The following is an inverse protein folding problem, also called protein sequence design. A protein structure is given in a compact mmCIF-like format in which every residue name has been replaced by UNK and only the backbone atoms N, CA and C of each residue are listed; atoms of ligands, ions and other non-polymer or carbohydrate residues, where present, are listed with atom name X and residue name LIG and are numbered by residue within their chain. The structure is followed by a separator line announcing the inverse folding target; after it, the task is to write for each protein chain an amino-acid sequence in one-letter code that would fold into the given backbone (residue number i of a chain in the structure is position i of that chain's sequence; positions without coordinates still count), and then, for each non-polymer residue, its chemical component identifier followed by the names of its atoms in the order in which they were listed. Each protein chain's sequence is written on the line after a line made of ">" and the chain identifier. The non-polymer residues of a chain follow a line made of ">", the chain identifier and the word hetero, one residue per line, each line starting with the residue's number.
data_IF_172743733908
#
_entry.id   IF_172743733908
#
_cell.length_a   1.000
_cell.length_b   1.000
_cell.length_c   1.000
_cell.angle_alpha   90.00
_cell.angle_beta   90.00
_cell.angle_gamma   90.00
#
_symmetry.space_group_name_H-M   'P 1'
#
loop_
_entity.id
_entity.type
_entity.pdbx_description
1 polymer ?
#
# COMPACT_ATOMS: atom_id res chain seq x y z
N UNK A 1 -24.13 -31.64 10.47
CA UNK A 1 -23.54 -29.84 11.10
C UNK A 1 -24.22 -28.86 10.78
N UNK A 2 -25.27 -28.27 11.28
CA UNK A 2 -26.19 -26.92 11.10
C UNK A 2 -25.62 -25.78 11.58
N UNK A 3 -24.40 -25.32 11.31
CA UNK A 3 -23.22 -24.49 11.85
C UNK A 3 -22.98 -23.06 10.62
N UNK A 4 -23.45 -23.83 9.63
CA UNK A 4 -22.11 -22.85 8.58
C UNK A 4 -22.99 -22.31 7.31
N UNK A 5 -24.40 -21.63 7.65
CA UNK A 5 -25.08 -21.49 6.41
C UNK A 5 -24.70 -19.93 6.17
N UNK A 6 -24.38 -19.16 6.79
CA UNK A 6 -24.54 -17.75 6.06
C UNK A 6 -23.13 -17.19 5.75
N UNK A 7 -21.84 -17.93 6.59
CA UNK A 7 -20.32 -17.23 5.61
C UNK A 7 -19.58 -18.75 5.68
N UNK A 8 -18.45 -18.54 4.54
CA UNK A 8 -17.58 -19.66 4.56
C UNK A 8 -16.43 -19.37 5.54
N UNK A 9 -16.72 -19.78 6.82
CA UNK A 9 -15.18 -19.57 7.72
C UNK A 9 -15.21 -20.85 8.31
N UNK A 10 -14.19 -22.24 7.81
CA UNK A 10 -14.94 -23.28 8.69
C UNK A 10 -13.11 -23.45 9.56
N UNK A 11 -13.26 -23.23 10.60
CA UNK A 11 -12.25 -24.09 12.11
C UNK A 11 -12.27 -23.37 12.91
N UNK A 12 -12.63 -24.33 14.32
CA UNK A 12 -12.15 -23.71 15.13
C UNK A 12 -10.97 -22.59 15.62
N UNK A 13 -10.73 -22.13 14.41
CA UNK A 13 -9.56 -21.28 14.57
C UNK A 13 -9.58 -20.30 14.01
N UNK A 14 -10.92 -19.97 13.04
CA UNK A 14 -11.66 -18.94 12.62
C UNK A 14 -11.08 -17.89 11.93
N UNK A 15 -9.97 -18.57 11.14
CA UNK A 15 -8.84 -17.20 10.17
C UNK A 15 -9.78 -17.10 9.03
N UNK A 16 -10.62 -17.89 8.64
CA UNK A 16 -11.45 -17.59 6.95
C UNK A 16 -10.74 -18.26 5.71
N UNK A 17 -10.39 -17.96 4.51
CA UNK A 17 -10.04 -18.21 3.39
C UNK A 17 -8.65 -17.90 3.15
N UNK A 18 -7.47 -18.39 3.23
CA UNK A 18 -6.27 -17.87 2.66
C UNK A 18 -6.15 -17.36 1.14
N UNK A 19 -6.20 -16.05 1.19
CA UNK A 19 -5.90 -15.69 -0.07
C UNK A 19 -4.68 -15.07 -0.63
N UNK A 20 -3.74 -14.62 -1.78
CA UNK A 20 -2.63 -14.45 -2.14
C UNK A 20 -2.97 -12.99 -2.31
N UNK A 21 -3.95 -11.93 -1.87
CA UNK A 21 -4.36 -10.75 -2.19
C UNK A 21 -5.39 -10.29 -1.86
N UNK A 22 -5.42 -8.81 -1.43
CA UNK A 22 -6.22 -8.33 -0.60
C UNK A 22 -6.84 -7.48 -2.13
N UNK A 23 -7.99 -7.08 -1.61
CA UNK A 23 -8.98 -6.40 -2.65
C UNK A 23 -8.34 -5.27 -3.22
N UNK A 24 -7.54 -4.19 -2.12
CA UNK A 24 -6.74 -3.28 -2.29
C UNK A 24 -5.62 -3.50 -3.29
N UNK A 25 -5.33 -4.82 -3.80
CA UNK A 25 -4.37 -4.97 -4.82
C UNK A 25 -4.56 -5.61 -6.00
N UNK A 26 -5.88 -5.23 -6.13
CA UNK A 26 -6.42 -5.92 -7.29
C UNK A 26 -6.26 -4.50 -8.14
N UNK A 27 -6.05 -4.95 -9.49
CA UNK A 27 -6.77 -3.56 -10.35
C UNK A 27 -7.34 -3.23 -10.78
N UNK A 28 -7.52 -2.09 -10.75
CA UNK A 28 -8.86 -1.21 -10.90
C UNK A 28 -9.77 -2.22 -12.36
N UNK A 29 -11.15 -2.06 -12.40
CA UNK A 29 -11.56 -2.75 -14.08
C UNK A 29 -10.55 -2.62 -14.91
N UNK A 30 -10.34 -1.08 -15.38
CA UNK A 30 -9.69 -0.23 -16.29
C UNK A 30 -8.77 -0.87 -16.91
N UNK A 31 -7.51 -0.83 -15.98
CA UNK A 31 -6.14 -1.47 -16.09
C UNK A 31 -6.25 -3.28 -16.40
N UNK A 32 -6.99 -3.64 -15.05
CA UNK A 32 -7.13 -5.39 -16.32
C UNK A 32 -7.58 -5.87 -17.10
N UNK A 33 -8.84 -4.81 -17.72
CA UNK A 33 -8.82 -4.92 -18.87
C UNK A 33 -7.70 -4.71 -20.02
N UNK A 34 -7.25 -3.16 -19.97
CA UNK A 34 -5.89 -3.30 -20.50
C UNK A 34 -4.91 -4.25 -20.76
N UNK A 35 -4.44 -5.23 -19.27
CA UNK A 35 -3.65 -6.07 -19.34
C UNK A 35 -4.27 -7.14 -20.20
N UNK A 36 -5.61 -7.72 -19.77
CA UNK A 36 -6.14 -8.64 -20.53
C UNK A 36 -6.63 -8.73 -21.68
N UNK A 37 -6.54 -7.22 -22.64
CA UNK A 37 -7.19 -7.19 -24.08
C UNK A 37 -8.35 -7.13 -23.89
N UNK A 38 -9.19 -6.88 -23.11
CA UNK A 38 -10.55 -6.69 -23.26
C UNK A 38 -10.61 -5.42 -23.37
N UNK A 39 -12.21 -5.04 -24.19
CA UNK A 39 -12.41 -3.48 -25.05
C UNK A 39 -13.04 -3.34 -23.70
N UNK A 40 -13.48 -2.35 -23.34
CA UNK A 40 -14.53 -1.59 -22.66
C UNK A 40 -15.84 -1.72 -22.25
N UNK A 41 -16.40 -2.14 -23.58
CA UNK A 41 -17.83 -2.04 -23.79
C UNK A 41 -18.21 -3.90 -23.92
N UNK A 42 -17.50 -4.71 -23.78
CA UNK A 42 -17.48 -5.86 -24.01
C UNK A 42 -17.83 -6.93 -22.95
N UNK A 43 -18.64 -7.68 -22.59
CA UNK A 43 -19.27 -8.96 -21.82
C UNK A 43 -17.63 -9.61 -22.06
N UNK A 44 -17.24 -9.91 -20.28
CA UNK A 44 -16.32 -10.62 -19.96
C UNK A 44 -16.35 -11.83 -19.37
N UNK A 45 -15.76 -13.09 -19.42
CA UNK A 45 -15.99 -13.89 -18.89
C UNK A 45 -15.16 -15.34 -18.59
N UNK A 46 -14.64 -15.04 -16.98
CA UNK A 46 -13.20 -16.22 -16.81
C UNK A 46 -13.53 -17.13 -16.64
N UNK A 47 -13.10 -17.92 -17.30
CA UNK A 47 -13.62 -20.01 -17.68
C UNK A 47 -11.97 -20.58 -17.13
N UNK A 48 -12.63 -21.34 -15.73
CA UNK A 48 -12.00 -21.97 -15.62
C UNK A 48 -12.53 -23.37 -14.82
N UNK A 49 -11.60 -24.55 -15.84
CA UNK A 49 -12.00 -26.00 -14.85
C UNK A 49 -11.34 -26.69 -14.15
N UNK A 50 -10.40 -25.56 -12.97
CA UNK A 50 -9.51 -26.08 -12.14
C UNK A 50 -7.90 -26.15 -12.27
N UNK A 51 -7.24 -26.61 -11.61
CA UNK A 51 -6.15 -26.71 -12.16
C UNK A 51 -5.50 -27.52 -13.65
N UNK A 52 -5.99 -28.08 -13.77
CA UNK A 52 -5.85 -28.51 -15.45
C UNK A 52 -6.06 -30.34 -15.20
N UNK A 53 -5.73 -30.68 -14.25
CA UNK A 53 -5.08 -32.15 -13.76
C UNK A 53 -6.87 -32.63 -14.67
N UNK A 54 -7.64 -32.40 -14.74
CA UNK A 54 -8.84 -33.08 -15.25
C UNK A 54 -8.65 -34.00 -16.58
N UNK A 55 -8.88 -35.02 -16.73
CA UNK A 55 -8.85 -35.94 -17.84
C UNK A 55 -9.72 -35.59 -19.01
N UNK A 56 -11.10 -34.92 -19.08
CA UNK A 56 -12.10 -34.57 -19.98
C UNK A 56 -11.81 -32.82 -20.24
N UNK A 57 -10.65 -32.19 -19.55
CA UNK A 57 -10.78 -30.85 -19.68
C UNK A 57 -10.23 -30.21 -21.06
N UNK A 58 -9.40 -31.23 -21.75
CA UNK A 58 -8.82 -31.02 -22.84
C UNK A 58 -10.15 -30.77 -24.42
N UNK A 59 -11.11 -31.73 -24.04
CA UNK A 59 -12.03 -31.83 -24.93
C UNK A 59 -13.44 -30.15 -24.38
N UNK A 60 -13.57 -30.35 -23.13
CA UNK A 60 -14.48 -29.56 -22.67
C UNK A 60 -14.31 -27.97 -22.26
N UNK A 61 -13.05 -27.59 -22.46
CA UNK A 61 -12.57 -26.01 -21.89
C UNK A 61 -12.82 -25.90 -23.75
N UNK A 62 -12.11 -25.96 -24.61
CA UNK A 62 -12.24 -25.34 -25.58
C UNK A 62 -13.99 -25.28 -26.28
N UNK A 63 -14.60 -26.55 -25.89
CA UNK A 63 -16.30 -26.76 -25.95
C UNK A 63 -17.14 -25.64 -25.48
N UNK A 64 -16.96 -25.19 -24.16
CA UNK A 64 -17.17 -23.92 -23.36
C UNK A 64 -16.70 -22.67 -23.67
N UNK A 65 -15.57 -22.47 -23.83
CA UNK A 65 -14.75 -21.42 -24.38
C UNK A 65 -15.45 -20.73 -25.51
N UNK A 66 -15.99 -22.00 -26.83
CA UNK A 66 -16.69 -21.65 -27.98
C UNK A 66 -18.26 -21.34 -27.81
N UNK A 67 -18.54 -21.72 -27.23
CA UNK A 67 -20.02 -21.38 -26.84
C UNK A 67 -20.61 -20.17 -25.99
N UNK A 68 -19.26 -19.86 -25.44
CA UNK A 68 -19.25 -18.66 -24.73
C UNK A 68 -18.83 -17.26 -26.22
N UNK A 69 -18.15 -17.79 -26.56
CA UNK A 69 -17.85 -16.69 -27.80
C UNK A 69 -18.75 -16.63 -28.63
N UNK A 70 -19.16 -17.58 -28.95
CA UNK A 70 -20.35 -17.29 -29.99
C UNK A 70 -21.91 -16.52 -29.10
N UNK A 71 -22.35 -16.69 -27.87
CA UNK A 71 -22.65 -16.05 -27.26
C UNK A 71 -22.66 -14.05 -27.09
N UNK A 72 -20.97 -14.35 -27.55
CA UNK A 72 -20.54 -12.66 -27.83
C UNK A 72 -20.00 -12.45 -26.11
N UNK A 73 -19.36 -13.27 -25.66
CA UNK A 73 -18.67 -12.67 -24.24
C UNK A 73 -17.22 -13.01 -25.17
N UNK A 74 -16.31 -12.07 -24.29
CA UNK A 74 -14.35 -12.18 -24.07
C UNK A 74 -14.53 -13.00 -23.16
N UNK A 75 -13.63 -14.43 -23.49
CA UNK A 75 -13.31 -15.22 -22.47
C UNK A 75 -11.58 -15.24 -22.37
N UNK A 76 -11.79 -15.28 -21.21
CA UNK A 76 -11.06 -14.89 -20.68
C UNK A 76 -10.29 -16.51 -19.91
N UNK A 77 -9.40 -17.15 -20.57
CA UNK A 77 -9.26 -18.68 -19.89
C UNK A 77 -8.58 -18.91 -19.23
N UNK A 78 -8.68 -19.72 -18.00
CA UNK A 78 -7.50 -19.76 -17.34
C UNK A 78 -6.90 -21.59 -17.01
N UNK A 79 -7.00 -22.42 -18.15
CA UNK A 79 -6.81 -23.31 -18.06
C UNK A 79 -6.48 -24.55 -16.49
N UNK A 80 -4.89 -23.57 -16.06
CA UNK A 80 -4.15 -24.40 -15.37
C UNK A 80 -3.42 -25.08 -15.75
N UNK A 81 -1.80 -25.09 -14.55
CA UNK A 81 -0.66 -26.08 -14.95
C UNK A 81 -0.99 -27.16 -15.09
N UNK A 82 -1.93 -27.74 -14.72
CA UNK A 82 -1.26 -28.98 -14.99
C UNK A 82 -2.41 -29.74 -16.44
N UNK A 83 -2.82 -28.27 -17.62
CA UNK A 83 -3.80 -28.78 -18.62
C UNK A 83 -2.41 -29.39 -19.54
N UNK A 84 -2.94 -30.89 -20.22
CA UNK A 84 -2.33 -31.56 -21.30
C UNK A 84 -3.18 -31.05 -22.75
N UNK A 85 -4.28 -30.04 -22.90
CA UNK A 85 -4.74 -29.88 -24.07
C UNK A 85 -4.00 -28.85 -24.89
N UNK A 86 -4.76 -28.26 -26.10
CA UNK A 86 -4.14 -27.33 -26.69
C UNK A 86 -4.81 -25.94 -25.90
N UNK A 87 -3.97 -25.00 -26.49
CA UNK A 87 -4.64 -23.83 -26.00
C UNK A 87 -6.15 -22.82 -26.90
N UNK A 88 -6.53 -22.50 -26.48
CA UNK A 88 -7.58 -22.00 -27.14
C UNK A 88 -7.31 -20.37 -27.57
N UNK A 89 -7.18 -20.30 -28.75
CA UNK A 89 -6.49 -19.11 -29.18
C UNK A 89 -7.66 -18.38 -30.11
N UNK A 90 -8.23 -17.55 -30.79
CA UNK A 90 -9.23 -16.29 -31.37
C UNK A 90 -9.90 -15.31 -30.98
N UNK A 91 -10.40 -14.42 -31.85
CA UNK A 91 -10.99 -12.96 -31.60
C UNK A 91 -11.50 -13.23 -30.40
N UNK A 92 -11.44 -12.30 -29.50
CA UNK A 92 -12.40 -12.34 -28.23
C UNK A 92 -11.98 -13.69 -27.16
N UNK A 93 -10.81 -14.17 -27.31
CA UNK A 93 -9.97 -15.03 -26.23
C UNK A 93 -9.06 -14.63 -25.89
N UNK A 94 -8.77 -14.56 -24.34
CA UNK A 94 -7.69 -14.09 -23.78
C UNK A 94 -7.10 -15.42 -23.21
N UNK A 95 -5.93 -16.63 -23.08
CA UNK A 95 -5.25 -17.50 -22.61
C UNK A 95 -4.42 -16.83 -21.74
N UNK A 96 -4.95 -16.94 -19.94
CA UNK A 96 -4.37 -16.34 -18.98
C UNK A 96 -3.13 -17.82 -18.75
N UNK A 97 -1.83 -16.80 -18.76
CA UNK A 97 -0.69 -17.56 -18.42
C UNK A 97 0.21 -16.60 -17.22
N UNK A 98 -1.27 -16.28 -16.66
CA UNK A 98 -0.45 -15.33 -15.06
C UNK A 98 -1.32 -16.25 -13.58
N UNK A 99 0.35 -16.53 -12.97
CA UNK A 99 0.45 -16.99 -11.69
C UNK A 99 -0.93 -16.62 -11.03
N UNK A 100 -1.28 -15.39 -10.73
CA UNK A 100 -2.29 -14.90 -9.56
C UNK A 100 -3.14 -14.49 -10.78
N UNK A 101 -4.24 -15.10 -10.91
CA UNK A 101 -5.35 -14.44 -11.74
C UNK A 101 -6.12 -13.31 -11.12
N UNK A 102 -6.04 -13.60 -9.39
CA UNK A 102 -7.12 -12.69 -8.46
C UNK A 102 -6.53 -11.19 -8.90
N UNK A 103 -5.77 -11.26 -9.18
CA UNK A 103 -5.62 -9.39 -9.42
C UNK A 103 -6.12 -8.71 -10.73
N UNK A 104 -6.87 -9.48 -11.25
CA UNK A 104 -7.14 -9.24 -12.75
C UNK A 104 -8.62 -9.58 -12.55
N UNK A 105 -9.23 -9.65 -11.22
CA UNK A 105 -10.67 -10.66 -11.22
C UNK A 105 -11.66 -8.92 -11.58
N UNK A 106 -11.53 -8.18 -11.32
CA UNK A 106 -11.92 -6.62 -11.59
C UNK A 106 -12.29 -6.34 -13.38
N UNK A 107 -11.73 -7.25 -13.65
CA UNK A 107 -12.21 -6.77 -14.97
C UNK A 107 -12.64 -7.63 -16.12
N UNK A 108 -13.54 -8.83 -15.25
CA UNK A 108 -14.62 -9.99 -15.67
C UNK A 108 -15.73 -9.41 -15.16
N UNK A 109 -16.84 -9.78 -15.88
CA UNK A 109 -18.53 -9.62 -15.75
C UNK A 109 -19.33 -10.84 -14.76
N UNK A 110 -18.55 -11.78 -15.11
CA UNK A 110 -19.08 -13.33 -14.29
C UNK A 110 -18.06 -14.34 -15.17
N UNK A 111 -18.05 -15.45 -14.33
CA UNK A 111 -16.82 -16.55 -14.08
C UNK A 111 -18.19 -17.81 -14.45
N UNK A 112 -16.81 -18.62 -15.08
CA UNK A 112 -17.68 -19.98 -15.14
C UNK A 112 -16.55 -20.81 -14.29
N UNK A 113 -16.37 -21.49 -13.50
CA UNK A 113 -15.67 -22.51 -12.45
C UNK A 113 -16.52 -24.03 -12.11
N UNK A 114 -15.00 -24.43 -11.94
CA UNK A 114 -15.76 -25.88 -11.92
C UNK A 114 -15.68 -25.94 -9.60
N UNK A 115 -15.47 -24.96 -9.59
CA UNK A 115 -15.62 -24.83 -7.53
C UNK A 115 -14.76 -24.98 -7.16
N UNK A 116 -13.45 -25.23 -7.13
CA UNK A 116 -11.91 -25.68 -7.22
C UNK A 116 -12.17 -24.87 -5.73
N UNK A 117 -11.20 -25.58 -4.55
CA UNK A 117 -10.93 -24.31 -3.26
C UNK A 117 -10.69 -22.87 -3.58
N UNK A 118 -9.77 -22.81 -4.12
CA UNK A 118 -8.73 -21.82 -4.56
C UNK A 118 -9.48 -20.85 -5.48
N UNK A 119 -10.15 -20.97 -6.35
CA UNK A 119 -10.77 -20.14 -7.60
C UNK A 119 -12.10 -19.76 -6.90
N UNK A 120 -12.94 -21.02 -6.23
CA UNK A 120 -13.73 -20.30 -5.88
C UNK A 120 -13.46 -18.92 -4.51
N UNK A 121 -12.96 -19.19 -3.84
CA UNK A 121 -12.79 -18.25 -3.08
C UNK A 121 -12.09 -17.05 -3.14
N UNK A 122 -11.27 -17.05 -4.68
CA UNK A 122 -10.61 -16.08 -5.23
C UNK A 122 -12.02 -15.34 -5.87
N UNK A 123 -12.73 -15.89 -6.65
CA UNK A 123 -13.95 -15.01 -7.18
C UNK A 123 -14.81 -14.35 -6.13
N UNK A 124 -14.96 -15.22 -5.25
CA UNK A 124 -16.09 -14.83 -4.08
C UNK A 124 -15.72 -13.50 -3.17
N UNK A 125 -14.20 -13.49 -2.94
CA UNK A 125 -13.29 -12.65 -2.45
C UNK A 125 -13.69 -11.21 -3.20
N UNK A 126 -13.29 -11.63 -4.55
CA UNK A 126 -13.34 -9.90 -5.68
C UNK A 126 -14.63 -9.62 -5.40
N UNK A 127 -15.58 -10.67 -5.75
CA UNK A 127 -17.21 -10.39 -5.92
C UNK A 127 -17.17 -10.44 -7.55
N UNK A 128 -16.92 -11.47 -8.28
CA UNK A 128 -17.43 -11.76 -9.36
C UNK A 128 -18.28 -13.14 -9.41
N UNK A 129 -19.81 -12.89 -9.90
CA UNK A 129 -20.98 -13.99 -9.70
C UNK A 129 -20.51 -15.01 -10.36
N UNK A 130 -20.58 -16.36 -10.33
CA UNK A 130 -19.38 -17.41 -11.06
C UNK A 130 -21.23 -18.31 -11.34
N UNK A 131 -21.51 -19.16 -12.72
CA UNK A 131 -21.79 -20.43 -12.94
C UNK A 131 -20.57 -21.24 -12.74
N UNK A 132 -21.29 -22.20 -11.52
CA UNK A 132 -20.10 -23.55 -10.78
C UNK A 132 -20.52 -24.59 -11.93
N UNK A 133 -19.27 -25.13 -12.45
CA UNK A 133 -19.91 -26.70 -13.32
C UNK A 133 -19.01 -27.50 -12.06
N UNK A 134 -19.28 -28.15 -10.97
CA UNK A 134 -18.94 -28.77 -10.44
C UNK A 134 -18.31 -30.36 -10.65
N UNK A 135 -17.13 -30.31 -10.56
CA UNK A 135 -16.47 -32.06 -10.72
C UNK A 135 -15.91 -33.06 -9.99
N UNK A 136 -16.34 -34.29 -10.28
CA UNK A 136 -16.12 -35.24 -9.11
C UNK A 136 -14.49 -35.12 -8.57
N UNK A 137 -15.06 -35.20 -7.34
CA UNK A 137 -13.44 -34.88 -6.32
C UNK A 137 -13.48 -36.21 -5.09
N UNK A 138 -12.40 -36.57 -4.88
CA UNK A 138 -12.20 -37.19 -3.69
C UNK A 138 -11.91 -36.92 -2.64
N UNK A 139 -11.40 -35.70 -2.60
CA UNK A 139 -11.13 -34.78 -1.51
C UNK A 139 -11.44 -33.75 -1.50
N UNK A 140 -12.27 -33.32 -2.26
CA UNK A 140 -12.61 -31.98 -2.47
C UNK A 140 -14.46 -31.68 -2.58
N UNK A 141 -15.26 -31.24 -2.15
CA UNK A 141 -16.70 -31.03 -2.15
C UNK A 141 -17.00 -30.12 -2.94
N UNK A 142 -17.01 -30.12 -4.46
CA UNK A 142 -16.88 -28.88 -4.86
C UNK A 142 -18.62 -28.78 -5.45
N UNK A 143 -19.42 -29.73 -5.07
CA UNK A 143 -20.80 -29.33 -5.22
C UNK A 143 -21.31 -28.80 -4.08
N UNK A 144 -20.87 -29.20 -2.70
CA UNK A 144 -21.47 -28.37 -1.50
C UNK A 144 -21.29 -27.30 -1.79
N UNK A 145 -19.64 -26.58 -2.08
CA UNK A 145 -19.19 -25.51 -2.22
C UNK A 145 -20.12 -24.72 -3.34
N UNK A 146 -20.47 -24.89 -4.13
CA UNK A 146 -21.26 -24.58 -5.31
C UNK A 146 -22.18 -24.01 -5.36
N UNK A 147 -23.30 -25.04 -4.60
CA UNK A 147 -25.10 -25.11 -3.48
C UNK A 147 -24.90 -23.76 -2.44
N UNK A 148 -23.77 -23.63 -1.84
CA UNK A 148 -23.60 -22.94 -0.94
C UNK A 148 -23.68 -21.23 -1.74
N UNK A 149 -23.10 -21.12 -2.52
CA UNK A 149 -23.45 -20.01 -3.74
C UNK A 149 -24.39 -19.74 -4.28
N UNK A 150 -25.18 -20.40 -4.62
CA UNK A 150 -26.04 -20.64 -5.39
C UNK A 150 -27.32 -19.98 -4.22
N UNK A 151 -27.41 -20.96 -2.70
CA UNK A 151 -27.94 -20.43 -1.87
C UNK A 151 -27.77 -18.99 -1.19
N UNK A 152 -26.50 -18.43 -0.92
CA UNK A 152 -26.34 -17.30 -1.14
C UNK A 152 -26.62 -15.81 -2.19
N UNK A 153 -26.96 -16.77 -3.38
CA UNK A 153 -27.20 -15.26 -4.32
C UNK A 153 -25.83 -14.83 -4.88
N UNK A 154 -24.80 -16.02 -4.72
CA UNK A 154 -23.63 -15.19 -5.17
C UNK A 154 -23.24 -16.04 -6.34
N UNK A 155 -23.62 -16.95 -7.22
CA UNK A 155 -23.84 -17.83 -8.15
C UNK A 155 -24.96 -18.97 -8.27
N UNK A 156 -24.65 -19.48 -9.64
CA UNK A 156 -25.55 -20.63 -10.15
C UNK A 156 -25.05 -22.12 -10.57
N UNK A 157 -25.57 -23.25 -10.02
CA UNK A 157 -25.03 -24.55 -10.50
C UNK A 157 -25.43 -24.71 -11.47
N UNK A 158 -24.58 -24.71 -12.48
CA UNK A 158 -24.78 -26.22 -14.18
C UNK A 158 -24.81 -27.52 -13.06
N UNK A 159 -25.51 -28.20 -13.98
CA UNK A 159 -25.40 -29.52 -13.71
C UNK A 159 -24.73 -30.18 -15.26
N UNK A 160 -25.16 -29.04 -16.23
CA UNK A 160 -24.58 -29.98 -17.94
C UNK A 160 -23.49 -28.39 -18.67
N UNK A 161 -22.33 -28.78 -19.56
CA UNK A 161 -22.01 -27.83 -20.40
C UNK A 161 -22.58 -27.09 -20.84
N UNK A 162 -24.13 -27.60 -21.05
CA UNK A 162 -25.25 -27.24 -21.80
C UNK A 162 -25.91 -25.97 -21.92
N UNK A 163 -25.68 -26.36 -20.27
CA UNK A 163 -26.61 -25.30 -19.09
C UNK A 163 -26.13 -23.37 -18.85
N UNK A 164 -24.44 -24.00 -19.02
CA UNK A 164 -23.89 -22.69 -18.70
C UNK A 164 -24.07 -21.44 -20.01
N UNK A 165 -24.28 -21.03 -20.71
CA UNK A 165 -24.44 -19.97 -21.37
C UNK A 165 -25.69 -19.77 -20.56
N UNK A 166 -26.69 -19.94 -20.92
CA UNK A 166 -28.18 -19.38 -20.24
C UNK A 166 -27.81 -19.09 -18.87
N UNK A 167 -27.34 -20.08 -18.33
CA UNK A 167 -27.12 -19.64 -16.78
C UNK A 167 -26.03 -18.38 -16.40
N UNK A 168 -25.20 -17.84 -17.12
CA UNK A 168 -24.49 -17.01 -17.08
C UNK A 168 -24.84 -15.83 -17.89
N UNK A 169 -26.18 -15.58 -18.15
CA UNK A 169 -27.05 -14.00 -18.26
C UNK A 169 -27.71 -14.00 -16.80
N UNK A 170 -27.36 -14.70 -15.86
CA UNK A 170 -27.82 -14.04 -14.76
C UNK A 170 -27.42 -14.84 -13.16
N UNK A 171 -26.10 -14.88 -13.68
CA UNK A 171 -25.02 -15.67 -12.80
C UNK A 171 -25.27 -15.35 -11.50
N UNK A 172 -25.85 -14.36 -10.56
CA UNK A 172 -26.05 -14.03 -9.03
C UNK A 172 -25.21 -12.56 -9.11
N UNK A 173 -25.29 -12.20 -7.90
CA UNK A 173 -24.93 -10.67 -7.86
C UNK A 173 -23.05 -10.73 -7.08
N UNK A 174 -22.72 -9.66 -7.44
CA UNK A 174 -20.97 -9.11 -7.10
C UNK A 174 -21.12 -9.16 -5.71
N UNK A 175 -22.45 -8.81 -5.09
CA UNK A 175 -22.43 -8.17 -3.97
C UNK A 175 -22.78 -9.29 -2.86
N UNK A 176 -23.46 -10.32 -3.30
CA UNK A 176 -23.76 -11.23 -2.48
C UNK A 176 -22.33 -12.26 -2.63
N UNK A 177 -21.53 -12.63 -3.62
CA UNK A 177 -20.23 -13.21 -3.56
C UNK A 177 -19.19 -12.34 -3.00
N UNK A 178 -19.48 -10.98 -2.73
CA UNK A 178 -18.50 -10.23 -1.23
C UNK A 178 -19.16 -10.99 0.00
N UNK A 179 -20.13 -11.01 0.44
CA UNK A 179 -20.86 -11.11 1.63
C UNK A 179 -20.35 -12.45 2.02
N UNK A 180 -20.22 -13.52 1.16
CA UNK A 180 -20.48 -14.76 1.43
C UNK A 180 -18.54 -15.28 1.61
N UNK A 181 -17.83 -14.47 0.75
CA UNK A 181 -16.23 -14.40 1.13
C UNK A 181 -15.71 -12.67 1.52
N UNK A 182 -16.05 -12.62 3.19
CA UNK A 182 -15.84 -10.85 3.27
C UNK A 182 -14.33 -11.02 3.56
N UNK A 183 -13.87 -11.43 3.89
CA UNK A 183 -11.97 -11.00 4.02
C UNK A 183 -11.26 -12.76 3.67
N UNK A 184 -10.11 -11.43 3.56
CA UNK A 184 -8.72 -12.36 3.56
C UNK A 184 -8.15 -13.39 5.06
N UNK A 185 -8.00 -14.30 4.80
CA UNK A 185 -7.59 -15.10 6.35
C UNK A 185 -6.10 -15.12 6.10
N UNK A 186 -5.42 -14.60 5.80
CA UNK A 186 -4.01 -14.34 5.48
C UNK A 186 -2.96 -14.20 6.49
N UNK A 187 -3.72 -12.83 6.84
CA UNK A 187 -3.17 -11.73 7.80
C UNK A 187 -3.59 -12.22 9.92
N UNK A 188 -5.14 -12.86 9.43
CA UNK A 188 -5.33 -13.80 11.03
C UNK A 188 -4.98 -14.75 10.76
N UNK A 189 -4.35 -15.76 10.11
CA UNK A 189 -3.47 -16.71 10.13
C UNK A 189 -2.07 -16.46 10.39
N UNK A 190 -1.40 -15.76 9.68
CA UNK A 190 0.03 -14.60 10.40
C UNK A 190 0.09 -14.04 12.01
N UNK A 191 -1.06 -13.61 12.14
CA UNK A 191 -1.41 -13.57 13.99
C UNK A 191 -1.70 -14.39 14.57
N UNK A 192 -2.06 -15.21 13.96
CA UNK A 192 -2.26 -16.51 15.07
C UNK A 192 -0.93 -17.37 15.72
N UNK A 193 -0.18 -17.81 14.35
CA UNK A 193 1.04 -18.43 14.13
C UNK A 193 2.00 -17.63 15.55
N UNK A 194 2.10 -16.08 15.23
CA UNK A 194 2.88 -15.26 16.04
C UNK A 194 2.44 -15.18 16.89
N UNK A 195 1.25 -15.38 17.98
CA UNK A 195 0.83 -15.42 18.95
C UNK A 195 1.67 -16.14 20.32
N UNK A 196 2.09 -17.19 19.66
CA UNK A 196 2.98 -18.25 20.76
C UNK A 196 4.49 -17.61 20.29
N UNK A 197 4.66 -16.88 19.99
CA UNK A 197 6.07 -16.26 20.28
C UNK A 197 6.21 -14.98 20.24
N UNK A 198 5.37 -14.08 19.57
CA UNK A 198 5.33 -12.74 20.26
C UNK A 198 4.45 -12.00 21.37
N UNK A 199 4.92 -11.15 22.07
CA UNK A 199 3.52 -10.67 22.89
C UNK A 199 2.54 -10.03 22.29
N UNK A 200 1.14 -10.04 22.90
CA UNK A 200 -0.22 -9.59 21.74
C UNK A 200 0.17 -8.18 21.75
N UNK A 201 0.51 -7.37 22.67
CA UNK A 201 0.29 -6.13 22.55
C UNK A 201 1.56 -5.43 21.05
N UNK A 202 2.59 -5.99 20.84
CA UNK A 202 3.30 -6.00 19.60
C UNK A 202 2.47 -6.64 18.21
N UNK A 203 2.01 -7.71 18.25
CA UNK A 203 0.83 -8.28 17.16
C UNK A 203 -0.49 -7.38 16.89
N UNK A 204 -0.71 -6.51 18.25
CA UNK A 204 -1.69 -5.71 17.59
C UNK A 204 -1.40 -4.27 17.28
N UNK A 205 -0.17 -3.93 17.78
CA UNK A 205 0.58 -2.72 17.16
C UNK A 205 0.92 -3.07 15.52
N UNK A 206 1.59 -4.23 15.21
CA UNK A 206 1.48 -4.38 13.69
C UNK A 206 -0.08 -5.00 12.98
N UNK A 207 -0.70 -5.52 12.99
CA UNK A 207 -2.04 -5.62 12.92
C UNK A 207 -2.30 -4.28 11.92
N UNK A 208 -2.73 -3.32 13.41
CA UNK A 208 -3.29 -1.93 13.35
C UNK A 208 -2.25 -1.24 12.41
N UNK A 209 -1.00 -1.17 12.02
CA UNK A 209 0.16 -0.88 10.84
C UNK A 209 -0.38 -1.21 9.58
N UNK A 210 -0.39 -2.45 9.74
CA UNK A 210 -0.64 -3.16 7.81
C UNK A 210 -2.06 -2.40 6.96
N UNK A 211 -2.49 -1.39 7.34
CA UNK A 211 -3.65 -0.90 6.82
C UNK A 211 -3.81 -1.29 5.46
N UNK A 212 -5.06 -1.27 4.70
CA UNK A 212 -5.40 -1.67 3.45
C UNK A 212 -4.62 -0.28 2.06
N UNK A 213 -4.57 0.90 2.69
CA UNK A 213 -3.83 1.92 2.29
C UNK A 213 -2.47 1.64 2.29
N UNK A 214 -2.02 1.52 3.41
CA UNK A 214 -0.39 1.80 3.06
C UNK A 214 0.10 0.13 2.39
N UNK A 215 -0.63 -1.23 2.64
CA UNK A 215 -0.35 -2.55 1.77
C UNK A 215 -0.58 -1.97 0.61
N UNK A 216 -1.34 -1.17 -0.11
CA UNK A 216 -1.24 -0.83 -1.44
C UNK A 216 -0.39 0.30 -1.91
N UNK A 217 0.44 1.02 -0.97
CA UNK A 217 1.29 2.29 -1.23
C UNK A 217 2.21 1.83 -1.16
N UNK A 218 2.71 0.49 -0.07
CA UNK A 218 4.10 -0.40 -0.32
C UNK A 218 4.19 -1.14 -1.57
N UNK A 219 3.13 -1.34 -2.14
CA UNK A 219 2.80 -1.89 -3.53
C UNK A 219 3.62 -1.54 -4.82
N UNK A 220 3.19 -0.22 -4.84
CA UNK A 220 3.47 1.06 -5.96
C UNK A 220 5.20 1.39 -5.47
N UNK A 221 5.48 1.58 -4.53
CA UNK A 221 7.22 1.65 -4.58
C UNK A 221 7.70 0.54 -5.06
N UNK A 222 9.14 0.75 -5.37
CA UNK A 222 9.68 -0.15 -6.32
C UNK A 222 10.03 -1.45 -4.70
N UNK A 223 10.50 -2.59 -5.77
CA UNK A 223 10.80 -3.71 -4.97
C UNK A 223 12.08 -3.57 -3.81
N UNK A 224 12.80 -2.33 -3.65
CA UNK A 224 13.35 -2.05 -3.12
C UNK A 224 12.69 -1.15 -1.61
N UNK A 225 11.49 -0.45 -2.28
CA UNK A 225 10.19 0.04 -1.28
C UNK A 225 9.73 -1.03 -0.24
N UNK A 226 9.60 -2.00 -0.66
CA UNK A 226 8.97 -2.79 0.37
C UNK A 226 10.21 -3.15 1.40
N UNK A 227 11.63 -3.81 1.07
CA UNK A 227 12.41 -4.02 1.91
C UNK A 227 12.71 -2.85 3.14
N UNK A 228 12.52 -1.75 2.49
CA UNK A 228 12.43 -0.59 3.65
C UNK A 228 11.29 -0.03 4.40
N UNK A 229 10.14 -0.53 4.25
CA UNK A 229 9.11 -0.18 4.63
C UNK A 229 9.35 -0.73 6.43
N UNK A 230 9.92 -1.65 6.63
CA UNK A 230 9.89 -1.87 8.02
C UNK A 230 10.44 -0.93 8.81
N UNK A 231 11.79 -0.15 7.77
CA UNK A 231 12.56 0.83 8.32
C UNK A 231 11.93 1.88 8.87
N UNK A 232 10.87 2.33 7.69
CA UNK A 232 10.00 3.74 7.86
C UNK A 232 9.50 3.25 9.15
N UNK A 233 8.82 1.73 9.47
CA UNK A 233 8.03 1.80 10.47
C UNK A 233 8.48 1.92 11.38
N UNK A 234 9.73 1.42 11.95
CA UNK A 234 10.54 1.99 13.00
C UNK A 234 11.25 3.19 13.17
N UNK A 235 11.22 3.86 11.71
CA UNK A 235 11.47 5.47 11.77
C UNK A 235 9.99 6.27 12.41
N UNK A 236 9.01 5.33 12.29
CA UNK A 236 7.69 6.97 12.50
C UNK A 236 7.08 6.08 13.34
N UNK A 237 6.91 4.77 13.81
CA UNK A 237 5.90 4.24 14.51
C UNK A 237 6.47 4.31 16.22
N UNK A 238 7.56 4.92 16.21
CA UNK A 238 8.75 4.48 17.16
C UNK A 238 8.68 3.24 18.08
N UNK A 239 9.07 2.93 19.44
CA UNK A 239 9.53 2.28 19.89
C UNK A 239 8.42 0.73 20.06
N UNK A 240 8.58 -0.39 20.18
CA UNK A 240 7.37 -1.73 19.92
C UNK A 240 6.85 -1.12 21.64
N UNK A 241 6.01 -1.83 22.00
CA UNK A 241 5.50 -1.96 23.29
C UNK A 241 6.23 -2.90 23.99
N UNK A 242 6.74 -4.16 23.93
CA UNK A 242 8.09 -4.24 24.71
C UNK A 242 9.13 -3.53 25.00
N UNK A 243 9.77 -2.90 23.88
CA UNK A 243 10.81 -1.91 24.35
C UNK A 243 10.32 -0.82 24.91
N UNK A 244 9.31 -0.48 25.07
CA UNK A 244 9.24 0.71 25.85
C UNK A 244 8.42 -0.20 27.01
N UNK A 245 7.90 -1.43 27.33
CA UNK A 245 7.91 -1.55 28.78
C UNK A 245 9.57 -1.67 29.26
N UNK A 246 10.62 -2.24 28.45
CA UNK A 246 11.94 -2.23 29.30
C UNK A 246 12.15 -0.73 29.31
N UNK A 247 11.88 0.00 28.45
CA UNK A 247 12.69 1.44 28.83
C UNK A 247 11.79 2.02 30.61
N UNK A 248 10.44 1.33 30.36
CA UNK A 248 9.48 2.06 31.33
C UNK A 248 9.89 1.26 33.01
N UNK A 249 10.40 -0.09 32.92
CA UNK A 249 11.37 -0.79 33.69
C UNK A 249 12.25 -0.17 34.16
N UNK A 250 13.57 -0.13 33.43
CA UNK A 250 14.47 0.88 33.67
C UNK A 250 14.54 2.14 34.45
N UNK A 251 13.54 2.72 33.76
CA UNK A 251 13.45 4.18 34.38
C UNK A 251 12.63 4.28 35.83
N UNK A 252 11.43 3.02 35.98
CA UNK A 252 11.45 3.39 37.46
C UNK A 252 12.11 2.37 38.50
N UNK A 253 13.13 1.73 38.24
CA UNK A 253 14.44 1.24 38.73
C UNK A 253 15.19 3.13 39.06
N UNK A 254 15.44 3.53 38.36
CA UNK A 254 16.02 5.01 38.35
C UNK A 254 15.24 5.90 39.15
N UNK A 255 14.24 5.79 39.42
CA UNK A 255 13.36 6.75 40.07
C UNK A 255 13.48 6.21 41.12
N UNK A 256 13.52 4.59 41.54
CA UNK A 256 13.51 4.06 43.03
C UNK A 256 14.82 4.51 43.39
N UNK A 257 15.81 4.59 42.72
CA UNK A 257 17.18 4.84 43.14
C UNK A 257 17.70 6.58 43.47
N UNK A 258 16.26 7.59 43.22
CA UNK A 258 16.24 8.55 43.35
C UNK A 258 16.68 10.01 42.47
N UNK A 259 16.54 8.94 41.43
CA UNK A 259 17.17 10.19 39.87
C UNK A 259 15.32 10.94 39.50
N UNK A 260 15.40 12.29 38.87
CA UNK A 260 14.16 12.89 38.32
C UNK A 260 13.68 12.01 37.15
N UNK A 261 12.95 11.79 36.81
CA UNK A 261 12.72 10.88 35.39
C UNK A 261 11.38 11.84 35.04
N UNK A 262 11.45 12.05 33.55
CA UNK A 262 10.12 12.60 32.13
C UNK A 262 9.95 11.39 32.34
N UNK A 263 8.18 11.81 32.41
CA UNK A 263 7.09 10.80 32.12
C UNK A 263 7.39 10.56 30.60
N UNK A 264 7.26 9.17 30.44
CA UNK A 264 6.94 8.91 28.93
C UNK A 264 5.72 8.87 28.54
N UNK A 265 5.75 9.70 27.35
CA UNK A 265 4.64 9.91 26.91
C UNK A 265 4.60 8.55 25.76
N UNK A 266 2.69 8.16 25.17
CA UNK A 266 2.60 6.89 24.94
C UNK A 266 2.02 6.99 23.72
N UNK A 267 2.45 7.34 22.83
CA UNK A 267 1.93 7.73 21.22
C UNK A 267 1.34 6.71 20.31
N UNK A 268 1.27 5.82 20.83
CA UNK A 268 0.83 3.85 19.99
C UNK A 268 -0.31 3.69 19.13
N UNK A 269 -0.97 4.75 19.25
CA UNK A 269 -2.44 4.47 18.65
C UNK A 269 -2.29 5.46 17.07
N UNK A 270 -1.21 5.55 16.73
CA UNK A 270 -1.43 6.47 15.44
C UNK A 270 -0.44 6.10 14.55
N UNK A 271 0.18 5.19 14.55
CA UNK A 271 1.83 5.06 13.78
C UNK A 271 1.35 4.67 12.51
N UNK A 272 0.15 4.23 12.06
CA UNK A 272 -0.01 3.54 10.79
C UNK A 272 -0.46 5.45 9.67
N UNK A 273 -1.25 6.14 10.39
CA UNK A 273 -1.21 7.38 9.69
C UNK A 273 -0.16 8.33 9.43
N UNK A 274 1.06 7.87 9.78
CA UNK A 274 2.44 8.48 10.16
C UNK A 274 3.13 7.99 9.43
N UNK A 275 3.49 6.72 8.61
CA UNK A 275 3.80 5.73 7.83
C UNK A 275 3.06 5.84 6.46
N UNK A 276 2.05 6.12 6.45
CA UNK A 276 0.94 6.13 4.89
C UNK A 276 1.26 7.60 4.81
N UNK A 277 1.31 8.77 5.50
CA UNK A 277 1.70 10.45 5.09
C UNK A 277 3.18 10.22 4.36
N UNK A 278 3.97 9.60 5.07
CA UNK A 278 5.84 9.30 4.27
C UNK A 278 5.53 8.72 3.02
N UNK A 279 4.94 7.69 2.58
CA UNK A 279 4.66 7.36 1.59
C UNK A 279 3.78 8.15 -0.03
N UNK A 280 3.13 8.44 0.93
CA UNK A 280 2.51 9.95 -0.05
C UNK A 280 3.48 10.52 -0.41
N UNK A 281 4.00 11.29 0.48
CA UNK A 281 5.02 12.32 0.63
C UNK A 281 6.26 12.03 -0.50
N UNK A 282 6.64 10.68 -0.41
CA UNK A 282 7.67 9.87 -1.56
C UNK A 282 6.92 10.11 -3.32
N UNK A 283 6.08 9.69 -2.75
CA UNK A 283 4.73 10.04 -4.66
C UNK A 283 5.05 11.05 -4.80
N UNK A 284 4.47 12.09 -4.01
CA UNK A 284 4.28 13.59 -4.42
C UNK A 284 4.97 14.12 -4.89
N UNK A 285 6.12 13.89 -3.93
CA UNK A 285 7.69 14.68 -4.58
C UNK A 285 8.66 14.01 -5.53
N UNK A 286 8.08 13.01 -5.85
CA UNK A 286 8.95 11.98 -6.58
C UNK A 286 10.60 11.75 -6.28
N UNK A 287 10.64 11.81 -5.39
CA UNK A 287 12.01 11.03 -4.05
C UNK A 287 12.41 9.87 -4.31
N UNK A 288 13.47 9.36 -4.33
CA UNK A 288 14.06 8.08 -4.30
C UNK A 288 14.06 7.77 -3.43
N UNK A 289 13.35 6.57 -2.82
CA UNK A 289 12.84 6.18 -1.44
C UNK A 289 13.69 6.02 -1.08
N UNK A 290 15.54 5.49 -1.25
CA UNK A 290 16.91 5.42 -0.55
C UNK A 290 16.89 7.00 0.18
N UNK A 291 16.79 7.92 -0.51
CA UNK A 291 17.03 9.18 -0.18
C UNK A 291 16.46 9.19 0.56
N UNK A 292 15.03 9.52 0.51
CA UNK A 292 13.85 10.06 2.14
C UNK A 292 14.26 9.03 3.22
N UNK A 293 14.49 8.10 2.84
CA UNK A 293 15.21 7.60 4.41
C UNK A 293 15.96 8.15 4.80
N UNK A 294 17.07 8.40 3.72
CA UNK A 294 18.65 8.78 4.32
C UNK A 294 18.45 9.96 5.09
N UNK A 295 17.53 11.16 4.26
CA UNK A 295 16.88 12.63 5.19
C UNK A 295 16.11 12.11 6.40
N UNK A 296 15.22 11.10 6.41
CA UNK A 296 14.42 10.49 7.79
C UNK A 296 15.18 10.22 8.14
N UNK A 297 16.14 9.40 8.10
CA UNK A 297 17.10 9.16 9.75
C UNK A 297 18.18 10.56 9.86
N UNK A 298 18.19 11.34 9.40
CA UNK A 298 19.39 12.48 9.26
C UNK A 298 18.20 13.31 10.98
N UNK A 299 17.00 13.28 9.95
CA UNK A 299 16.28 14.31 10.88
C UNK A 299 16.16 13.89 12.40
N UNK A 300 15.96 12.11 12.58
CA UNK A 300 15.68 12.37 14.07
C UNK A 300 16.86 11.91 14.48
N UNK A 301 18.19 11.31 13.86
CA UNK A 301 19.52 11.55 14.42
C UNK A 301 19.85 12.71 15.16
N UNK A 302 19.59 13.96 13.88
CA UNK A 302 19.85 15.57 14.46
C UNK A 302 18.97 15.98 15.20
N UNK A 303 17.47 15.39 15.97
CA UNK A 303 16.59 15.82 16.91
C UNK A 303 15.92 14.99 17.76
N UNK A 304 17.13 14.39 18.45
CA UNK A 304 16.95 13.08 19.38
C UNK A 304 15.47 13.33 20.14
N UNK A 305 15.46 14.58 20.32
CA UNK A 305 14.03 14.98 21.18
C UNK A 305 12.66 14.87 20.37
N UNK A 306 12.84 14.81 18.81
CA UNK A 306 11.25 14.75 18.05
C UNK A 306 10.87 13.43 18.08
N UNK A 307 9.49 13.18 18.04
CA UNK A 307 9.04 12.44 18.17
C UNK A 307 8.30 12.15 16.50
N UNK A 308 7.87 10.98 16.43
CA UNK A 308 7.01 10.38 14.95
C UNK A 308 6.19 11.37 14.16
N UNK A 309 5.96 12.12 14.84
CA UNK A 309 4.53 13.06 14.77
C UNK A 309 5.25 14.62 14.14
N UNK A 310 6.20 14.74 14.64
CA UNK A 310 6.81 16.15 14.55
C UNK A 310 7.79 15.86 13.27
N UNK A 311 8.56 14.58 13.39
CA UNK A 311 9.21 14.11 12.46
C UNK A 311 8.62 14.06 11.03
N UNK A 312 7.30 13.42 10.73
CA UNK A 312 6.84 13.64 9.56
C UNK A 312 6.38 14.89 9.25
N UNK A 313 5.53 15.23 10.07
CA UNK A 313 4.84 16.72 9.51
C UNK A 313 6.36 18.12 9.08
N UNK A 314 7.21 17.82 9.88
CA UNK A 314 8.49 18.38 9.32
C UNK A 314 9.27 17.86 8.01
N UNK A 315 9.24 16.49 7.90
CA UNK A 315 9.13 16.28 6.54
C UNK A 315 8.58 16.74 5.44
N UNK A 316 7.38 16.52 5.43
CA UNK A 316 6.21 16.90 4.81
C UNK A 316 6.75 18.33 4.20
N UNK A 317 7.17 19.36 5.34
CA UNK A 317 7.50 20.52 4.96
C UNK A 317 8.61 20.93 4.05
N UNK A 318 9.72 19.99 4.62
CA UNK A 318 11.07 19.96 3.96
C UNK A 318 11.52 19.82 2.76
N UNK A 319 10.88 18.52 2.50
CA UNK A 319 10.34 17.47 1.19
C UNK A 319 9.71 18.10 -0.04
N UNK A 320 8.92 19.16 0.59
CA UNK A 320 8.13 19.86 -0.26
C UNK A 320 8.86 21.22 -0.47
N UNK A 321 9.71 21.60 0.06
CA UNK A 321 10.19 22.88 0.28
C UNK A 321 11.81 22.56 -0.74
N UNK A 322 12.17 21.41 -0.35
CA UNK A 322 13.73 20.85 -1.39
C UNK A 322 13.16 20.21 -2.35
N UNK A 323 12.40 20.03 -2.89
CA UNK A 323 11.79 18.81 -3.80
C UNK A 323 11.61 20.58 -5.36
N UNK A 324 11.14 21.59 -4.74
CA UNK A 324 11.56 22.88 -5.93
C UNK A 324 13.09 23.12 -6.29
N UNK A 325 14.30 22.39 -5.99
CA UNK A 325 15.45 22.62 -6.28
C UNK A 325 15.90 21.29 -7.42
N UNK A 326 14.56 20.29 -7.78
CA UNK A 326 15.13 19.18 -8.03
C UNK A 326 16.84 18.78 -7.50
N UNK A 327 17.00 18.65 -6.82
CA UNK A 327 18.74 18.87 -5.65
C UNK A 327 18.93 18.21 -4.42
N UNK A 328 18.25 16.78 -4.43
CA UNK A 328 18.12 15.97 -3.35
C UNK A 328 19.48 15.36 -2.58
N UNK A 329 20.18 15.43 -3.20
CA UNK A 329 21.70 15.32 -2.73
C UNK A 329 22.34 16.89 -1.87
N UNK A 330 22.26 17.56 -2.40
CA UNK A 330 22.39 18.74 -1.63
C UNK A 330 20.99 19.06 -0.62
N UNK A 331 20.59 18.82 -0.31
CA UNK A 331 19.48 18.44 1.17
C UNK A 331 20.00 17.91 1.43
N UNK A 332 20.44 16.42 1.39
CA UNK A 332 21.50 15.46 1.92
C UNK A 332 22.56 15.92 2.69
N UNK A 333 23.55 16.88 1.69
CA UNK A 333 24.54 17.35 2.35
C UNK A 333 24.30 18.72 3.22
N UNK A 334 23.33 19.30 3.22
CA UNK A 334 22.56 20.20 4.22
C UNK A 334 22.42 19.60 5.64
N UNK A 335 21.46 18.44 5.61
CA UNK A 335 21.73 17.51 6.70
C UNK A 335 22.61 17.33 7.46
N UNK A 336 23.66 16.91 6.68
CA UNK A 336 25.01 16.37 7.15
C UNK A 336 26.03 17.52 7.76
N UNK A 337 25.63 18.61 6.86
CA UNK A 337 26.32 19.95 7.66
C UNK A 337 25.55 20.15 9.31
N UNK A 338 24.46 20.12 9.36
CA UNK A 338 23.27 20.04 10.44
C UNK A 338 23.81 19.49 11.14
N UNK A 339 24.55 19.71 12.95
CA UNK A 339 25.16 19.34 14.22
C UNK A 339 24.02 18.56 15.16
N UNK A 340 24.39 17.98 15.39
CA UNK A 340 23.09 17.60 16.81
C UNK A 340 22.47 18.66 17.52
N UNK A 341 21.09 18.98 17.44
CA UNK A 341 20.33 19.72 18.16
C UNK A 341 19.80 19.35 19.49
N UNK A 342 20.14 19.56 20.47
CA UNK A 342 19.45 19.60 21.59
C UNK A 342 18.60 20.31 22.43
N UNK A 343 18.43 21.34 22.08
CA UNK A 343 17.50 22.46 22.43
C UNK A 343 16.95 23.28 21.53
N UNK A 344 16.82 22.87 20.01
CA UNK A 344 16.11 23.50 19.02
C UNK A 344 15.50 22.32 18.34
N UNK A 345 14.06 22.90 18.45
CA UNK A 345 12.92 22.03 17.84
C UNK A 345 13.20 21.49 16.57
N UNK A 346 12.63 20.24 16.11
CA UNK A 346 12.71 20.18 14.39
C UNK A 346 11.50 20.90 13.78
N UNK A 347 10.52 20.94 14.29
CA UNK A 347 9.01 22.23 13.69
C UNK A 347 9.71 23.47 13.74
N UNK A 348 10.46 24.43 14.77
CA UNK A 348 11.15 25.63 14.44
C UNK A 348 12.54 25.19 13.18
N UNK A 349 13.17 24.91 13.74
CA UNK A 349 14.30 24.45 12.60
C UNK A 349 13.61 24.25 11.33
N UNK A 350 12.16 23.34 11.03
CA UNK A 350 11.87 23.16 9.39
C UNK A 350 10.84 24.67 9.21
N UNK A 351 10.68 25.06 10.02
CA UNK A 351 10.24 26.38 9.83
C UNK A 351 10.86 27.74 9.26
N UNK A 352 12.45 27.70 9.89
CA UNK A 352 13.07 28.28 9.68
C UNK A 352 13.71 28.08 8.47
N UNK A 353 14.26 26.97 8.45
CA UNK A 353 14.82 26.32 7.27
C UNK A 353 14.35 26.63 5.44
N UNK A 354 12.81 26.54 5.95
CA UNK A 354 11.79 26.88 4.72
C UNK A 354 11.73 27.91 4.19
N UNK A 355 11.92 29.21 5.40
CA UNK A 355 11.48 30.62 5.23
C UNK A 355 12.80 30.59 4.44
N UNK A 356 13.77 30.40 4.98
CA UNK A 356 15.22 30.88 4.29
C UNK A 356 15.41 30.13 3.09
N UNK A 357 15.64 28.97 2.87
CA UNK A 357 14.94 28.67 1.10
C UNK A 357 14.21 28.88 0.82
N UNK A 358 13.29 29.28 1.23
CA UNK A 358 12.13 30.58 0.20
C UNK A 358 12.90 31.35 -0.82
N UNK A 359 12.88 32.14 -0.43
CA UNK A 359 14.44 33.15 -1.10
C UNK A 359 15.56 32.68 -1.79
N UNK A 360 15.83 31.52 -1.97
CA UNK A 360 16.99 31.47 -3.05
C UNK A 360 16.55 30.30 -4.43
N UNK A 361 17.08 31.09 -5.46
CA UNK A 361 17.05 29.79 -6.19
C UNK A 361 18.07 28.77 -6.60
N UNK A 362 19.14 28.38 -6.00
CA UNK A 362 19.76 27.34 -6.16
C UNK A 362 19.93 26.66 -4.53
N UNK A 363 19.89 25.75 -4.34
CA UNK A 363 20.34 24.83 -3.14
C UNK A 363 21.60 24.67 -3.27
N UNK A 364 22.34 25.27 -3.88
CA UNK A 364 23.92 24.98 -3.51
C UNK A 364 24.73 26.38 -3.11
N UNK A 365 24.09 27.38 -3.70
CA UNK A 365 24.93 28.74 -2.77
C UNK A 365 24.57 28.59 -1.54
N UNK A 366 22.84 28.42 -1.16
CA UNK A 366 22.52 28.53 -0.26
C UNK A 366 23.21 27.49 0.78
N UNK A 367 23.67 26.14 0.62
CA UNK A 367 24.82 25.43 1.40
C UNK A 367 25.98 26.01 1.64
N UNK A 368 26.39 26.74 0.55
CA UNK A 368 27.54 27.54 0.68
C UNK A 368 27.30 28.95 1.43
N UNK A 369 26.44 29.67 1.71
CA UNK A 369 26.20 30.85 2.64
C UNK A 369 25.73 30.26 4.09
N UNK A 370 25.24 29.17 4.02
CA UNK A 370 24.93 28.23 5.23
C UNK A 370 26.75 28.20 6.05
N UNK A 371 27.04 27.30 5.20
CA UNK A 371 28.76 26.41 5.44
C UNK A 371 29.56 27.80 5.95
N UNK A 372 29.44 29.03 5.48
CA UNK A 372 30.31 30.40 5.71
C UNK A 372 29.78 30.87 6.75
N UNK A 373 28.78 30.66 7.06
CA UNK A 373 28.15 31.37 8.63
C UNK A 373 28.08 30.53 10.21
N UNK A 374 28.03 29.51 9.32
CA UNK A 374 28.06 28.37 10.79
C UNK A 374 29.63 28.14 11.31
N UNK A 375 30.58 28.96 10.97
CA UNK A 375 32.11 29.36 11.18
C UNK A 375 32.62 28.57 12.11
N UNK A 376 32.88 27.19 11.42
CA UNK A 376 33.13 26.20 11.99
C UNK A 376 32.58 25.37 13.50
N UNK A 377 31.30 26.16 13.84
CA UNK A 377 30.60 25.94 14.82
C UNK A 377 30.43 26.56 15.78
N UNK A 378 31.24 27.90 15.85
CA UNK A 378 30.75 29.27 16.91
C UNK A 378 29.37 29.43 16.70
N UNK A 379 28.82 29.12 16.03
CA UNK A 379 27.32 29.83 16.08
C UNK A 379 26.47 28.56 16.20
N UNK A 380 25.06 28.60 16.62
CA UNK A 380 24.17 27.63 16.71
C UNK A 380 23.63 27.48 15.45
N UNK A 381 23.30 26.11 15.23
CA UNK A 381 22.03 26.43 13.59
C UNK A 381 21.18 27.45 13.71
N UNK A 382 20.38 27.45 15.12
CA UNK A 382 19.34 28.75 15.25
C UNK A 382 19.62 30.00 14.68
N UNK A 383 20.80 30.30 15.32
CA UNK A 383 21.48 31.41 15.37
C UNK A 383 21.49 31.76 13.83
N UNK A 384 22.29 30.76 13.10
CA UNK A 384 23.28 31.03 11.77
C UNK A 384 21.53 30.90 10.76
N UNK A 385 20.35 30.53 11.07
CA UNK A 385 18.88 30.29 10.39
C UNK A 385 18.71 31.96 10.23
N UNK A 386 18.42 32.30 12.14
CA UNK A 386 18.04 33.77 12.08
C UNK A 386 18.76 35.15 11.25
N UNK A 387 20.13 34.62 11.67
CA UNK A 387 20.66 35.84 10.31
C UNK A 387 20.66 36.00 8.93
N UNK A 388 20.51 34.42 9.05
CA UNK A 388 20.24 34.29 7.35
C UNK A 388 18.72 34.65 6.70
N UNK A 389 17.68 34.48 7.32
CA UNK A 389 16.29 35.26 7.48
C UNK A 389 16.04 36.24 7.40
N UNK A 390 16.87 37.42 8.72
CA UNK A 390 17.39 38.71 8.73
C UNK A 390 18.04 39.40 7.65
N UNK A 391 19.07 38.90 6.90
CA UNK A 391 19.64 39.17 5.91
C UNK A 391 18.53 39.09 4.39
N UNK A 392 18.26 38.47 3.71
CA UNK A 392 17.37 38.38 3.33
C UNK A 392 16.23 39.62 3.18
N UNK A 393 15.55 39.99 4.15
CA UNK A 393 14.70 40.20 4.68
C UNK A 393 15.16 42.06 4.54
N UNK A 394 16.41 42.24 4.51
CA UNK A 394 16.61 43.37 4.21
C UNK A 394 17.08 43.56 2.80
N UNK A 395 17.77 42.63 2.31
CA UNK A 395 17.43 42.55 0.55
C UNK A 395 16.15 43.13 -0.48
N UNK A 396 14.86 42.45 0.24
CA UNK A 396 14.16 42.87 -0.15
C UNK A 396 13.46 44.16 -0.33
N UNK A 397 13.78 44.71 1.08
CA UNK A 397 13.48 46.37 0.83
C UNK A 397 13.96 47.36 0.29
N UNK A 398 15.35 47.08 0.19
CA UNK A 398 16.43 47.83 -0.54
C UNK A 398 16.00 47.59 -2.00
N UNK A 399 15.12 47.27 -2.84
CA UNK A 399 14.70 47.43 -4.21
C UNK A 399 13.55 47.90 -4.39
N UNK A 400 12.43 49.00 -3.74
CA UNK A 400 11.60 49.30 -3.20
C UNK A 400 11.71 50.84 -3.59
N UNK A 401 13.14 51.65 -3.62
CA UNK A 401 13.26 53.07 -3.18
C UNK A 401 14.93 52.90 -4.59
N UNK A 402 13.88 53.69 -5.68
CA UNK A 402 14.87 53.86 -6.77
C UNK A 402 14.47 53.93 -7.87
N UNK A 403 13.79 55.07 -8.36
CA UNK A 403 13.24 55.91 -9.41
C UNK A 403 12.47 57.13 -8.81
N UNK A 404 13.19 58.20 -9.04
CA UNK A 404 12.58 59.40 -9.30
C UNK A 404 14.01 60.37 -9.77
N UNK A 405 14.10 60.48 -10.90
CA UNK A 405 15.23 60.61 -11.62
C UNK A 405 14.61 62.36 -12.73
N UNK A 406 14.58 63.64 -12.11
CA UNK A 406 14.15 64.58 -12.42
C UNK A 406 14.60 64.95 -13.70
N UNK A 407 13.91 65.43 -14.80
CA UNK A 407 14.38 65.89 -16.05
C UNK A 407 13.04 67.10 -15.95
N UNK A 408 14.01 68.14 -16.14
CA UNK A 408 14.43 69.24 -16.60
C UNK A 408 14.94 70.26 -17.62
N UNK A 409 13.91 69.95 -19.06
CA UNK A 409 14.77 71.14 -19.68
C UNK A 409 13.71 71.83 -20.78
N UNK A 410 13.28 73.18 -20.36
CA UNK A 410 12.52 74.17 -21.82
C UNK A 410 13.05 74.89 -22.38
N UNK A 411 12.74 75.47 -22.89
CA UNK A 411 11.68 75.20 -23.82
C UNK A 411 12.02 74.67 -25.53
#
# INVERSE_FOLDING_TARGET
>A
MPAYDDCIVPDSRDVGPILLRERSELLTRKDARTVLGIPEHVRAAYLSLGGGGEQTAAGRLPSLCRALVDDGWHVVVAAGPLYQGHECRGPNITWLDRYCPLELMNGVDAAVSAAGYNSFHELMYAGVPTVFLPLPRIADDQLERSQRAEKAGAGRVAHRDEDVVELLKSPGSAQAARRLVPQNGARQAALRVLASLLPAADLAMADALLTPTLVAQLQRVSRDGKTHALEVVRLLAGDSPQELAKKQSLLLQLSDEGYRIPKLQDNRTDAAPRVERFFALVTATAIPITTALTLLRALRRKFPAARGEEIIASAEQLFACWARFDDWMGAVSLMRAVPLQRGYRLSDFADDLTRWLGSQDELFDALRSFAKREDSGRLSVREVLAQLNASDAKADHGNSSGNNGNHQVTP
#
